data_IF_310983223061
#
_entry.id   IF_310983223061
#
_cell.length_a   1.000
_cell.length_b   1.000
_cell.length_c   1.000
_cell.angle_alpha   90.00
_cell.angle_beta   90.00
_cell.angle_gamma   90.00
#
_symmetry.space_group_name_H-M   'P 1'
#
loop_
_entity.id
_entity.type
_entity.pdbx_description
1 polymer ?
#
# COMPACT_ATOMS: atom_id res chain seq x y z
N UNK A 1 -1.99 -20.35 -11.09
CA UNK A 1 -0.35 -20.14 -11.10
C UNK A 1 -0.10 -19.10 -9.67
N UNK A 2 0.85 -19.65 -8.52
CA UNK A 2 1.45 -17.99 -8.33
C UNK A 2 1.96 -16.71 -8.64
N UNK A 3 1.23 -15.74 -8.68
CA UNK A 3 1.21 -14.49 -8.96
C UNK A 3 2.74 -13.86 -8.58
N UNK A 4 3.41 -13.61 -9.45
CA UNK A 4 4.88 -13.09 -9.31
C UNK A 4 4.83 -12.07 -8.60
N UNK A 5 5.15 -11.58 -7.17
CA UNK A 5 4.81 -10.24 -6.39
C UNK A 5 5.76 -8.91 -7.17
N UNK A 6 6.53 -9.47 -8.47
CA UNK A 6 6.66 -8.26 -9.40
C UNK A 6 5.76 -8.09 -10.41
N UNK A 7 4.75 -9.13 -10.96
CA UNK A 7 3.60 -8.83 -11.68
C UNK A 7 2.39 -7.99 -10.56
N UNK A 8 2.58 -8.34 -9.94
CA UNK A 8 1.82 -7.75 -8.67
C UNK A 8 2.15 -5.99 -8.10
N UNK A 9 3.06 -5.99 -8.21
CA UNK A 9 3.82 -4.60 -8.12
C UNK A 9 3.26 -3.78 -10.02
N UNK A 10 3.73 -4.34 -11.15
CA UNK A 10 3.33 -4.21 -11.94
C UNK A 10 1.62 -3.82 -12.03
N UNK A 11 0.93 -3.98 -11.91
CA UNK A 11 -0.50 -4.33 -11.64
C UNK A 11 -1.10 -3.03 -10.79
N UNK A 12 -0.33 -2.82 -9.56
CA UNK A 12 -0.87 -1.76 -8.37
C UNK A 12 -0.26 -0.61 -9.26
N UNK A 13 0.86 -0.51 -9.65
CA UNK A 13 1.35 0.82 -10.76
C UNK A 13 0.70 1.05 -11.57
N UNK A 14 0.00 0.44 -12.67
CA UNK A 14 -0.99 0.52 -13.82
C UNK A 14 -2.15 1.31 -13.23
N UNK A 15 -2.96 0.48 -11.95
CA UNK A 15 -4.10 1.24 -11.49
C UNK A 15 -3.43 2.36 -10.67
N UNK A 16 -2.85 2.68 -9.98
CA UNK A 16 -2.98 3.74 -8.75
C UNK A 16 -2.06 5.26 -9.68
N UNK A 17 -1.34 4.80 -10.81
CA UNK A 17 -0.67 5.66 -11.01
C UNK A 17 -1.80 6.42 -12.57
N UNK A 18 -2.48 6.41 -12.53
CA UNK A 18 -4.44 6.83 -13.49
C UNK A 18 -4.39 8.07 -12.53
N UNK A 19 -5.18 8.77 -13.35
CA UNK A 19 -5.82 9.70 -12.15
C UNK A 19 -6.46 9.71 -11.49
N UNK A 20 -7.77 8.16 -11.34
CA UNK A 20 -8.27 8.45 -10.81
C UNK A 20 -7.94 7.21 -9.65
N UNK A 21 -6.87 6.59 -9.89
CA UNK A 21 -6.35 5.80 -9.51
C UNK A 21 -4.89 6.86 -8.10
N UNK A 22 -4.91 7.82 -8.68
CA UNK A 22 -4.20 8.61 -7.52
C UNK A 22 -5.34 9.31 -6.48
N UNK A 23 -6.74 9.33 -7.16
CA UNK A 23 -8.22 10.04 -6.38
C UNK A 23 -8.33 9.11 -5.21
N UNK A 24 -8.24 8.17 -5.74
CA UNK A 24 -8.72 7.01 -4.74
C UNK A 24 -7.40 6.73 -3.68
N UNK A 25 -6.20 6.94 -4.38
CA UNK A 25 -5.12 6.47 -3.04
C UNK A 25 -5.05 7.83 -2.36
N UNK A 26 -5.52 9.14 -2.79
CA UNK A 26 -5.61 9.81 -1.47
C UNK A 26 -7.03 9.58 -0.59
N UNK A 27 -7.79 8.95 -1.13
CA UNK A 27 -9.14 9.05 -0.34
C UNK A 27 -8.68 7.68 0.78
N UNK A 28 -7.99 6.71 0.62
CA UNK A 28 -7.45 5.77 1.36
C UNK A 28 -6.73 5.67 2.20
N UNK A 29 -5.44 6.89 1.82
CA UNK A 29 -4.67 7.42 3.26
C UNK A 29 -5.22 8.28 3.97
N UNK A 30 -6.49 8.80 3.48
CA UNK A 30 -7.51 9.77 4.47
C UNK A 30 -8.26 8.36 5.42
N UNK A 31 -8.31 7.48 5.08
CA UNK A 31 -9.55 6.63 5.80
C UNK A 31 -8.37 5.38 6.39
N UNK A 32 -6.78 5.31 6.22
CA UNK A 32 -6.08 4.68 6.60
C UNK A 32 -5.57 5.16 8.07
N UNK A 33 -6.01 6.68 7.91
CA UNK A 33 -5.03 7.33 9.35
C UNK A 33 -3.68 7.62 8.62
N UNK A 34 -3.12 7.89 7.63
CA UNK A 34 -2.02 7.55 7.16
C UNK A 34 -1.08 8.67 7.71
N UNK A 35 -1.44 9.88 7.67
CA UNK A 35 -0.81 11.52 8.07
C UNK A 35 -1.56 12.01 9.21
N UNK A 36 -2.26 11.23 10.50
CA UNK A 36 -2.67 11.37 11.64
C UNK A 36 -1.84 10.62 12.82
N UNK A 37 -2.15 10.52 13.71
CA UNK A 37 -1.94 9.96 15.02
C UNK A 37 -2.97 8.82 15.46
N UNK A 38 -2.48 7.90 15.33
CA UNK A 38 -3.55 6.71 15.97
C UNK A 38 -3.67 6.24 17.23
N UNK A 39 -2.78 6.73 18.15
CA UNK A 39 -2.85 6.68 19.78
C UNK A 39 -4.04 6.90 20.43
N UNK A 40 -4.28 5.56 21.02
CA UNK A 40 -5.39 5.41 21.64
C UNK A 40 -5.51 5.14 23.29
N UNK A 41 -5.85 5.67 24.08
CA UNK A 41 -5.65 4.73 25.41
C UNK A 41 -6.87 3.72 25.37
N UNK A 42 -8.28 3.21 24.34
CA UNK A 42 -8.44 2.24 23.95
C UNK A 42 -7.94 1.44 23.41
N UNK A 43 -7.76 0.37 23.31
CA UNK A 43 -6.24 -0.90 22.72
C UNK A 43 -6.80 -1.05 21.83
N UNK A 44 -8.16 -1.36 21.35
CA UNK A 44 -9.15 -2.13 20.61
C UNK A 44 -9.07 -0.79 19.29
N UNK A 45 -9.22 0.18 19.75
CA UNK A 45 -9.56 1.40 18.75
C UNK A 45 -7.76 1.86 17.88
N UNK A 46 -6.72 1.65 18.70
CA UNK A 46 -5.56 1.64 18.22
C UNK A 46 -5.41 0.21 17.33
N UNK A 47 -5.15 -0.54 18.00
CA UNK A 47 -5.56 -1.52 16.76
C UNK A 47 -6.31 -1.78 15.33
N UNK A 48 -7.32 -1.11 15.81
CA UNK A 48 -8.25 -1.57 14.60
C UNK A 48 -7.81 0.25 13.63
N UNK A 49 -7.44 1.35 13.62
CA UNK A 49 -6.39 1.86 13.14
C UNK A 49 -4.89 1.45 12.52
N UNK A 50 -4.64 1.09 13.71
CA UNK A 50 -3.12 0.46 12.66
C UNK A 50 -3.39 -0.65 11.74
N UNK A 51 -4.46 -1.47 12.11
CA UNK A 51 -4.79 -2.34 10.62
C UNK A 51 -5.42 -1.73 9.29
N UNK A 52 -5.93 -0.65 9.87
CA UNK A 52 -6.27 0.34 8.52
C UNK A 52 -4.84 0.83 7.90
N UNK A 53 -4.20 1.40 8.44
CA UNK A 53 -2.86 1.82 7.98
C UNK A 53 -1.91 0.51 7.14
N UNK A 54 -1.98 -0.53 7.80
CA UNK A 54 -1.33 -1.41 6.95
C UNK A 54 -1.47 -1.86 6.01
N UNK A 55 -2.70 -1.64 5.67
CA UNK A 55 -3.34 -1.60 4.41
C UNK A 55 -3.12 -0.59 3.29
N UNK A 56 -2.89 0.41 3.40
CA UNK A 56 -2.49 1.97 2.57
C UNK A 56 -1.13 1.70 2.74
N UNK A 57 -0.18 1.23 3.75
CA UNK A 57 1.21 0.59 3.92
C UNK A 57 1.32 0.21 2.54
N UNK A 58 0.99 -0.93 2.80
CA UNK A 58 0.59 -2.47 2.07
C UNK A 58 0.78 -1.95 -0.05
N UNK A 59 -0.20 -0.78 -0.15
CA UNK A 59 -0.13 -0.56 -0.99
C UNK A 59 0.45 0.43 -1.32
N UNK A 60 1.20 1.54 -0.62
CA UNK A 60 2.36 2.11 -1.08
C UNK A 60 3.50 1.27 -1.30
N UNK A 61 4.27 0.28 -0.55
CA UNK A 61 5.01 -0.67 -0.53
C UNK A 61 4.95 -1.31 -1.96
N UNK A 62 3.76 -1.37 -2.50
CA UNK A 62 3.54 -1.83 -3.75
C UNK A 62 4.00 -0.81 -4.83
N UNK A 63 4.02 0.27 -4.90
CA UNK A 63 3.92 1.28 -6.00
C UNK A 63 5.69 1.97 -5.91
N UNK A 64 6.26 1.33 -5.16
CA UNK A 64 7.15 1.73 -4.90
C UNK A 64 8.00 1.01 -5.59
N UNK A 65 8.73 0.69 -6.57
CA UNK A 65 9.69 0.01 -7.40
C UNK A 65 10.89 -0.39 -6.80
N UNK A 66 11.83 0.11 -5.68
CA UNK A 66 13.15 -0.19 -5.09
C UNK A 66 12.73 -1.05 -3.99
N UNK A 67 11.48 -1.69 -3.54
CA UNK A 67 11.05 -2.46 -2.82
C UNK A 67 11.43 -3.98 -3.92
N UNK A 68 11.20 -3.67 -5.14
CA UNK A 68 11.21 -4.94 -6.58
C UNK A 68 12.48 -4.82 -6.87
N UNK A 69 13.42 -4.47 -6.53
CA UNK A 69 14.68 -4.29 -7.42
C UNK A 69 15.76 -5.62 -7.03
N UNK A 70 15.92 -6.44 -6.15
CA UNK A 70 16.53 -7.32 -6.11
C UNK A 70 15.50 -8.27 -7.26
N UNK A 71 14.33 -8.40 -7.33
CA UNK A 71 14.02 -9.20 -8.02
C UNK A 71 13.65 -9.28 -9.48
N UNK A 72 14.32 -8.08 -9.93
CA UNK A 72 14.25 -7.66 -11.02
C UNK A 72 15.18 -8.56 -11.71
N UNK A 73 16.29 -8.75 -10.84
CA UNK A 73 17.52 -9.83 -11.67
C UNK A 73 17.57 -11.07 -11.23
N UNK A 74 16.39 -11.82 -10.59
CA UNK A 74 16.11 -13.56 -10.50
C UNK A 74 15.50 -13.94 -11.63
N UNK A 75 14.33 -12.74 -12.41
CA UNK A 75 13.61 -13.14 -13.53
C UNK A 75 14.38 -12.60 -14.82
N UNK A 76 15.48 -12.57 -14.63
CA UNK A 76 15.99 -12.42 -16.49
C UNK A 76 17.13 -13.42 -16.75
#
# INVERSE_FOLDING_TARGET
MPVSPLDLHRAYRRLFESADGKRVMEDLERRGSFMRSTFSTDPGRAAFEEGRRSLVLHVKHMLDETHFINLKEITQ
#
